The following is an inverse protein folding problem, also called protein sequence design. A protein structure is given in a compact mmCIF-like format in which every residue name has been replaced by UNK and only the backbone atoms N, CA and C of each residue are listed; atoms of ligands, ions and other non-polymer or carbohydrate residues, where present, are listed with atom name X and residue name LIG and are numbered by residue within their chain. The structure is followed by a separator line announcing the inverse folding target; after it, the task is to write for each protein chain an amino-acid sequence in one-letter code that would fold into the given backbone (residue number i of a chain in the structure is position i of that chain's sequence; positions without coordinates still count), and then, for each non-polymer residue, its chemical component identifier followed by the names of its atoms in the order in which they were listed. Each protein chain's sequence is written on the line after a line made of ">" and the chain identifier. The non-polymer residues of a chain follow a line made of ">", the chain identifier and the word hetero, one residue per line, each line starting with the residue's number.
data_IF_279439551483
#
_entry.id   IF_279439551483
#
_cell.length_a   1.000
_cell.length_b   1.000
_cell.length_c   1.000
_cell.angle_alpha   90.00
_cell.angle_beta   90.00
_cell.angle_gamma   90.00
#
_symmetry.space_group_name_H-M   'P 1'
#
loop_
_entity.id
_entity.type
_entity.pdbx_description
1 polymer ?
#
# COMPACT_ATOMS: atom_id res chain seq x y z
N UNK A 1 16.17 -12.30 21.73
CA UNK A 1 16.09 -11.18 20.50
C UNK A 1 14.67 -11.11 19.76
N UNK A 2 13.40 -11.76 20.70
CA UNK A 2 11.94 -11.69 20.24
C UNK A 2 11.32 -10.65 20.46
N UNK A 3 12.21 -9.32 21.18
CA UNK A 3 11.38 -8.56 21.94
C UNK A 3 11.78 -6.92 21.12
N UNK A 4 12.85 -6.57 20.33
CA UNK A 4 13.56 -5.66 19.81
C UNK A 4 12.53 -5.30 18.89
N UNK A 5 12.12 -3.76 19.14
CA UNK A 5 11.63 -2.97 18.17
C UNK A 5 12.62 -2.38 17.51
N UNK A 6 11.98 -2.67 15.98
CA UNK A 6 12.45 -1.95 14.97
C UNK A 6 11.62 -0.84 14.52
N UNK A 7 11.98 0.77 14.52
CA UNK A 7 11.16 1.86 14.59
C UNK A 7 11.66 1.86 12.70
N UNK A 8 10.73 2.77 12.16
CA UNK A 8 11.39 3.33 11.08
C UNK A 8 12.37 4.59 10.89
N UNK A 9 13.06 4.61 10.11
CA UNK A 9 14.20 5.66 9.39
C UNK A 9 13.98 6.58 8.16
N UNK A 10 14.77 7.50 8.64
CA UNK A 10 14.77 8.35 7.09
C UNK A 10 14.25 9.81 7.65
N UNK A 11 14.50 10.55 6.61
CA UNK A 11 14.28 12.25 7.41
C UNK A 11 12.52 12.74 6.85
N UNK A 12 12.23 13.58 8.17
CA UNK A 12 10.69 14.03 8.34
C UNK A 12 10.84 15.47 7.89
N UNK A 13 10.07 16.46 7.11
CA UNK A 13 9.15 15.29 6.05
C UNK A 13 10.21 14.88 5.10
N UNK A 14 9.10 13.52 4.56
CA UNK A 14 9.96 12.48 3.26
C UNK A 14 9.06 12.45 2.48
N UNK A 15 9.21 12.28 1.35
CA UNK A 15 8.62 12.50 -0.37
C UNK A 15 8.10 11.16 -0.32
N UNK A 16 9.00 10.24 -0.25
CA UNK A 16 8.58 8.82 -0.37
C UNK A 16 9.12 7.80 0.76
N UNK A 17 7.93 7.38 1.39
CA UNK A 17 7.67 6.47 2.06
C UNK A 17 7.97 5.06 1.24
N UNK A 18 8.93 4.01 2.08
CA UNK A 18 8.54 2.67 1.51
C UNK A 18 8.28 2.36 3.26
N UNK A 19 7.03 1.10 2.72
CA UNK A 19 6.62 0.04 4.12
C UNK A 19 6.19 -1.18 3.86
N UNK A 20 7.32 -2.16 4.51
CA UNK A 20 7.32 -3.21 4.78
C UNK A 20 5.91 -4.04 4.96
N UNK A 21 6.47 -5.36 5.82
CA UNK A 21 5.37 -6.01 6.71
C UNK A 21 6.04 -5.89 7.77
N UNK A 22 7.61 -6.35 8.70
CA UNK A 22 7.83 -6.89 9.80
C UNK A 22 10.15 -6.70 9.53
N UNK A 23 10.42 -6.36 10.45
CA UNK A 23 11.67 -6.61 10.34
C UNK A 23 12.28 -7.34 10.64
N UNK A 24 13.42 -8.25 9.64
CA UNK A 24 13.82 -10.03 9.44
C UNK A 24 15.09 -9.60 10.70
N UNK A 25 15.97 -10.66 10.89
CA UNK A 25 16.62 -10.96 11.80
C UNK A 25 18.01 -10.01 11.89
N UNK A 26 18.39 -9.79 10.72
CA UNK A 26 19.55 -8.40 10.71
C UNK A 26 19.15 -6.98 11.18
N UNK A 27 18.09 -6.57 11.00
CA UNK A 27 17.10 -5.56 11.52
C UNK A 27 16.80 -5.52 12.83
N UNK A 28 16.70 -6.93 13.71
CA UNK A 28 16.47 -6.76 15.16
C UNK A 28 17.22 -6.79 15.72
N UNK A 29 18.67 -7.07 15.10
CA UNK A 29 20.08 -6.86 15.40
C UNK A 29 20.67 -5.66 15.82
N UNK A 30 20.45 -5.27 14.70
CA UNK A 30 20.81 -3.72 14.79
C UNK A 30 19.74 -2.47 14.95
N UNK A 31 18.70 -3.31 15.01
CA UNK A 31 17.73 -1.89 15.52
C UNK A 31 17.16 -0.87 14.43
N UNK A 32 17.52 -1.49 13.50
CA UNK A 32 17.49 -0.66 11.92
C UNK A 32 16.78 -1.04 10.75
N UNK A 33 15.40 -0.26 10.41
CA UNK A 33 15.09 -1.09 9.24
C UNK A 33 16.14 -1.34 8.03
N UNK A 34 15.58 -2.18 7.29
CA UNK A 34 15.72 -2.53 5.82
C UNK A 34 17.32 -2.59 5.58
N UNK A 35 18.00 -2.98 6.44
CA UNK A 35 20.23 -3.21 6.64
C UNK A 35 20.31 -4.51 6.05
N UNK A 36 19.36 -5.35 5.89
CA UNK A 36 19.46 -7.06 5.54
C UNK A 36 19.43 -7.10 4.28
N UNK A 37 19.94 -8.26 3.69
CA UNK A 37 19.79 -8.68 2.65
C UNK A 37 18.70 -7.96 1.48
N UNK A 38 17.40 -7.75 1.94
CA UNK A 38 16.00 -7.59 1.01
C UNK A 38 16.12 -5.64 1.09
N UNK A 39 16.77 -5.36 1.77
CA UNK A 39 16.99 -3.99 2.22
C UNK A 39 18.27 -3.65 1.48
N UNK A 40 19.75 -4.04 0.99
CA UNK A 40 20.30 -4.08 -0.18
C UNK A 40 19.76 -4.01 -1.32
N UNK A 41 18.79 -5.44 -1.53
CA UNK A 41 18.39 -5.27 -2.81
C UNK A 41 17.56 -3.95 -3.04
N UNK A 42 16.68 -3.53 -2.26
CA UNK A 42 15.87 -1.92 -2.40
C UNK A 42 16.84 -1.28 -2.12
N UNK A 43 17.91 -0.79 -1.54
CA UNK A 43 18.69 0.06 -2.20
C UNK A 43 19.34 0.06 -3.39
N UNK A 44 19.73 -1.18 -4.39
CA UNK A 44 20.09 -0.85 -5.81
C UNK A 44 18.86 -0.96 -6.64
N UNK A 45 17.16 -0.98 -5.91
CA UNK A 45 16.73 -0.47 -7.22
C UNK A 45 16.00 0.75 -7.16
N UNK A 46 16.29 1.17 -5.55
CA UNK A 46 16.55 2.87 -5.26
C UNK A 46 16.84 3.66 -6.26
N UNK A 47 18.55 2.77 -6.61
CA UNK A 47 19.82 3.47 -7.56
C UNK A 47 18.73 4.02 -9.15
N UNK A 48 18.89 2.51 -9.44
CA UNK A 48 18.12 2.38 -10.53
C UNK A 48 17.51 3.28 -10.99
N UNK A 49 16.06 4.21 -10.00
CA UNK A 49 15.14 4.94 -10.05
C UNK A 49 15.63 6.23 -9.84
N UNK A 50 17.31 6.53 -9.42
CA UNK A 50 17.76 7.63 -9.31
C UNK A 50 17.49 8.28 -7.86
N UNK A 51 17.68 7.61 -6.76
CA UNK A 51 17.47 7.70 -5.35
C UNK A 51 18.27 6.87 -4.54
N UNK A 52 18.72 7.35 -3.29
CA UNK A 52 19.49 6.61 -2.64
C UNK A 52 18.63 6.38 -1.19
N UNK A 53 18.55 5.56 -0.20
CA UNK A 53 18.43 5.32 1.22
C UNK A 53 18.30 6.70 1.84
N UNK A 54 19.14 7.50 1.71
CA UNK A 54 18.63 8.86 2.37
C UNK A 54 18.19 9.78 2.21
N UNK A 55 17.30 9.57 1.00
CA UNK A 55 16.24 10.19 -0.21
C UNK A 55 14.76 9.26 0.64
N UNK A 56 14.76 8.86 1.42
CA UNK A 56 13.41 7.90 1.87
C UNK A 56 13.55 7.39 3.31
N UNK A 57 11.89 7.51 3.16
CA UNK A 57 11.51 6.93 4.85
C UNK A 57 11.54 6.29 4.71
N UNK A 58 12.09 4.49 5.43
CA UNK A 58 11.75 2.87 5.57
C UNK A 58 10.98 3.28 6.65
N UNK A 59 9.80 1.86 6.80
CA UNK A 59 9.24 1.66 8.00
C UNK A 59 8.90 -0.09 7.74
N UNK A 60 7.91 -0.70 8.74
CA UNK A 60 7.38 -2.09 8.23
C UNK A 60 5.90 -1.65 9.02
N UNK A 61 4.92 -2.19 8.61
CA UNK A 61 3.38 -2.30 9.21
C UNK A 61 3.69 -3.06 11.11
N UNK A 62 4.47 -3.70 10.49
CA UNK A 62 4.83 -4.49 12.35
C UNK A 62 6.34 -3.84 12.84
N UNK A 63 6.69 -3.55 13.93
CA UNK A 63 7.64 -2.99 14.91
C UNK A 63 8.76 -3.93 14.85
N UNK A 64 8.10 -5.24 15.32
CA UNK A 64 8.54 -6.23 15.96
C UNK A 64 8.73 -7.27 14.61
N UNK A 65 9.82 -8.43 15.19
CA UNK A 65 10.00 -9.11 14.41
C UNK A 65 8.75 -10.74 14.44
N UNK A 66 8.50 -11.46 13.08
CA UNK A 66 7.31 -11.81 13.04
C UNK A 66 7.48 -13.64 13.93
N UNK A 67 9.17 -13.55 13.92
CA UNK A 67 9.62 -15.02 14.45
C UNK A 67 9.29 -16.21 13.69
N UNK A 68 9.10 -17.28 14.27
CA UNK A 68 8.16 -18.08 13.95
C UNK A 68 6.79 -18.19 13.46
N UNK A 69 5.92 -17.36 13.45
CA UNK A 69 4.79 -16.66 13.13
C UNK A 69 4.59 -16.05 11.49
N UNK A 70 3.83 -16.92 10.64
CA UNK A 70 3.93 -16.56 9.34
C UNK A 70 3.26 -15.18 8.76
N UNK A 71 2.48 -14.69 10.14
CA UNK A 71 1.31 -13.70 9.90
C UNK A 71 0.85 -12.91 11.44
N UNK A 72 0.78 -11.19 11.20
CA UNK A 72 0.30 -10.37 12.16
C UNK A 72 -1.10 -10.87 12.72
N UNK A 73 -0.98 -10.97 14.25
CA UNK A 73 -2.09 -11.15 14.56
C UNK A 73 -3.28 -10.03 14.62
N UNK A 74 -4.68 -10.79 14.45
CA UNK A 74 -5.69 -9.62 14.42
C UNK A 74 -5.77 -9.02 16.05
N UNK A 75 -5.26 -8.70 16.71
CA UNK A 75 -4.98 -8.56 17.98
C UNK A 75 -3.84 -7.35 18.32
N UNK A 76 -3.14 -7.79 17.56
CA UNK A 76 -2.02 -7.07 17.43
C UNK A 76 -2.35 -5.28 16.48
N UNK A 77 -3.17 -5.69 15.42
CA UNK A 77 -3.22 -5.12 14.34
C UNK A 77 -3.78 -3.29 14.54
N UNK A 78 -4.70 -3.55 15.23
CA UNK A 78 -4.81 -1.96 15.93
C UNK A 78 -3.94 -1.43 16.41
N UNK A 79 -2.89 -1.61 16.91
CA UNK A 79 -1.76 -1.13 18.02
C UNK A 79 -0.61 -0.88 16.65
N UNK A 80 -0.50 -1.99 15.75
CA UNK A 80 0.31 -1.53 14.48
C UNK A 80 -0.06 -0.21 13.61
N UNK A 81 -1.21 -0.48 13.34
CA UNK A 81 -2.32 0.75 12.64
C UNK A 81 -2.28 2.00 13.19
N UNK A 82 -2.14 2.39 14.63
CA UNK A 82 -1.97 3.03 15.19
C UNK A 82 -0.70 4.00 14.94
N UNK A 83 0.09 3.09 15.37
CA UNK A 83 2.12 3.28 15.15
C UNK A 83 2.11 3.97 13.64
N UNK A 84 1.56 3.20 12.78
CA UNK A 84 2.02 3.37 11.29
C UNK A 84 1.60 4.52 10.65
N UNK A 85 0.45 4.58 11.22
CA UNK A 85 -0.86 6.08 10.93
C UNK A 85 -0.06 6.89 11.37
N UNK A 86 0.29 7.17 12.94
CA UNK A 86 1.32 8.74 13.54
C UNK A 86 2.89 9.05 12.81
N UNK A 87 3.35 7.50 11.78
CA UNK A 87 4.33 7.45 11.32
C UNK A 87 4.08 8.65 10.00
N UNK A 88 3.38 7.93 8.99
CA UNK A 88 2.45 8.61 7.94
C UNK A 88 2.20 10.11 8.10
N UNK A 89 1.46 10.37 9.40
CA UNK A 89 1.37 11.63 9.71
C UNK A 89 2.52 12.88 10.20
N UNK A 90 3.53 11.87 10.45
CA UNK A 90 4.83 12.80 11.04
C UNK A 90 5.32 13.18 9.48
N UNK A 91 5.89 11.98 8.35
CA UNK A 91 6.70 11.96 7.40
C UNK A 91 5.76 12.63 6.63
N UNK A 92 4.46 13.09 6.31
CA UNK A 92 4.03 13.15 5.46
C UNK A 92 4.02 12.98 4.10
N UNK A 93 4.11 11.91 3.13
CA UNK A 93 4.79 11.55 2.22
C UNK A 93 3.53 11.93 0.94
N UNK A 94 4.67 12.25 -0.49
CA UNK A 94 3.71 12.05 -1.33
C UNK A 94 3.37 11.07 -2.09
N UNK A 95 3.87 10.15 -2.00
CA UNK A 95 4.28 8.37 -2.52
C UNK A 95 4.78 7.36 -1.15
N UNK A 96 3.74 6.40 -1.10
CA UNK A 96 4.12 5.19 -0.58
C UNK A 96 4.32 3.95 -1.25
N UNK A 97 5.51 2.89 -1.22
CA UNK A 97 5.87 2.20 -1.50
C UNK A 97 5.65 1.20 -0.70
N UNK A 98 4.59 0.02 -1.13
CA UNK A 98 4.34 -0.77 0.53
C UNK A 98 4.75 -2.36 -0.68
N UNK A 99 5.62 -2.86 0.09
CA UNK A 99 6.02 -4.08 -0.17
C UNK A 99 5.62 -5.32 0.04
N UNK A 100 4.76 -6.09 -0.62
CA UNK A 100 4.44 -7.38 -0.50
C UNK A 100 3.18 -7.20 -0.10
N UNK A 101 1.96 -8.22 0.03
CA UNK A 101 0.82 -8.36 0.07
C UNK A 101 0.41 -7.79 1.44
N UNK A 102 1.18 -8.00 2.55
CA UNK A 102 0.32 -7.76 3.59
C UNK A 102 0.72 -5.91 4.15
N UNK A 103 1.38 -5.52 4.01
CA UNK A 103 1.55 -4.15 3.35
C UNK A 103 0.59 -3.54 2.61
N UNK A 104 0.42 -3.82 1.29
CA UNK A 104 -0.09 -3.52 0.58
C UNK A 104 -1.87 -3.73 0.64
N UNK A 105 -2.07 -4.99 1.42
CA UNK A 105 -3.97 -5.05 1.66
C UNK A 105 -3.74 -4.27 3.10
N UNK A 106 -3.08 -4.15 3.98
CA UNK A 106 -3.39 -2.62 4.97
C UNK A 106 -3.59 -1.47 4.27
N UNK A 107 -3.11 -1.05 3.00
CA UNK A 107 -3.64 0.42 2.91
C UNK A 107 -4.86 0.29 1.74
N UNK A 108 -5.26 -1.14 1.19
CA UNK A 108 -6.19 -1.35 0.15
C UNK A 108 -7.14 -1.74 1.22
N UNK A 109 -7.26 -2.50 2.32
CA UNK A 109 -7.99 -3.25 2.97
C UNK A 109 -8.95 -4.49 2.38
N UNK A 110 -7.96 -4.74 1.08
CA UNK A 110 -9.12 -5.78 0.24
C UNK A 110 -7.66 -7.06 0.31
N UNK A 111 -7.87 -8.40 0.42
CA UNK A 111 -6.95 -9.53 -0.49
C UNK A 111 -6.33 -9.42 -1.79
N UNK A 112 -5.82 -8.23 -2.14
CA UNK A 112 -5.52 -8.32 -3.20
C UNK A 112 -4.63 -8.68 -4.31
N UNK A 113 -5.21 -9.51 -5.23
CA UNK A 113 -4.00 -10.19 -6.02
C UNK A 113 -2.94 -9.11 -6.21
N UNK A 114 -1.39 -9.31 -5.97
CA UNK A 114 -0.27 -8.67 -6.44
C UNK A 114 -0.05 -8.72 -7.86
N UNK A 115 -0.24 -9.47 -8.71
CA UNK A 115 -0.26 -9.41 -9.71
C UNK A 115 -0.87 -8.37 -10.74
N UNK A 116 -2.09 -7.93 -10.20
CA UNK A 116 -3.48 -7.14 -9.90
C UNK A 116 -2.79 -5.70 -10.25
N UNK A 117 -2.14 -5.60 -9.18
CA UNK A 117 -2.20 -4.28 -8.21
C UNK A 117 -0.56 -3.55 -8.39
N UNK A 118 0.10 -4.70 -8.58
CA UNK A 118 1.80 -4.02 -8.35
C UNK A 118 2.11 -3.27 -9.66
N UNK A 119 2.85 -1.71 -8.70
CA UNK A 119 3.00 -0.93 -10.00
C UNK A 119 1.87 0.36 -10.65
N UNK A 120 1.18 -0.79 -10.01
CA UNK A 120 -0.42 0.27 -10.00
C UNK A 120 -0.59 1.52 -9.56
N UNK A 121 -0.68 3.18 -9.62
CA UNK A 121 -0.95 3.70 -8.74
C UNK A 121 -2.13 4.17 -7.93
N UNK A 122 -2.34 4.20 -6.58
CA UNK A 122 -3.61 4.01 -5.57
C UNK A 122 -3.78 5.23 -5.11
N UNK A 123 -4.37 6.38 -5.14
CA UNK A 123 -5.23 7.28 -4.61
C UNK A 123 -5.70 6.93 -3.03
N UNK A 124 -4.95 7.03 -1.75
CA UNK A 124 -5.23 6.67 -0.35
C UNK A 124 -6.57 8.12 0.02
N UNK A 125 -7.09 7.36 0.37
CA UNK A 125 -8.68 8.12 1.07
C UNK A 125 -7.68 9.24 2.31
N UNK A 126 -7.05 8.56 3.53
CA UNK A 126 -6.88 8.81 4.38
C UNK A 126 -5.81 10.02 4.45
N UNK A 127 -5.16 9.46 3.61
CA UNK A 127 -3.68 10.86 3.24
C UNK A 127 -3.68 11.09 1.86
N UNK A 128 -3.08 12.44 1.42
CA UNK A 128 -3.22 13.21 0.24
C UNK A 128 -1.55 12.23 -0.09
N UNK A 129 -1.53 10.96 -0.42
CA UNK A 129 -0.62 10.34 -1.03
C UNK A 129 -1.27 9.04 -2.08
N UNK A 130 0.07 8.98 -2.38
CA UNK A 130 -0.01 7.89 -4.17
C UNK A 130 0.21 6.69 -3.21
N UNK A 131 -0.42 5.84 -3.61
CA UNK A 131 0.44 4.36 -2.85
C UNK A 131 0.64 2.94 -4.27
N UNK A 132 1.97 2.74 -4.44
CA UNK A 132 2.15 1.98 -5.42
C UNK A 132 2.26 0.51 -4.28
N UNK A 133 1.71 -0.53 -5.00
CA UNK A 133 1.72 -1.78 -3.92
C UNK A 133 3.24 -2.28 -5.15
N UNK A 134 3.83 -3.32 -4.36
CA UNK A 134 5.17 -3.66 -5.31
C UNK A 134 5.45 -5.28 -4.84
N UNK A 135 5.31 -5.65 -5.29
CA UNK A 135 6.20 -7.38 -4.84
C UNK A 135 7.34 -7.41 -3.89
N UNK A 136 7.59 -7.75 -2.83
CA UNK A 136 8.17 -7.84 -2.48
C UNK A 136 9.50 -8.40 -2.62
N UNK A 137 10.62 -7.33 -2.41
CA UNK A 137 11.84 -8.17 -3.38
C UNK A 137 13.07 -8.78 -3.10
N UNK A 138 12.10 -9.64 -1.75
CA UNK A 138 12.34 -11.00 -1.22
C UNK A 138 11.64 -12.11 -2.08
N UNK A 139 10.93 -12.12 -2.58
CA UNK A 139 9.91 -12.69 -3.40
C UNK A 139 11.40 -13.32 -4.49
N UNK A 140 12.39 -12.03 -5.12
CA UNK A 140 12.77 -12.88 -6.14
C UNK A 140 14.25 -13.32 -6.24
N UNK A 141 13.80 -13.70 -4.75
CA UNK A 141 15.26 -14.04 -4.50
C UNK A 141 15.10 -15.78 -4.40
N UNK A 142 13.31 -16.46 -4.29
CA UNK A 142 12.82 -17.48 -4.51
C UNK A 142 12.87 -17.70 -6.24
N UNK A 143 11.55 -16.36 -6.56
CA UNK A 143 11.45 -16.71 -7.81
C UNK A 143 11.99 -15.77 -8.95
N UNK A 144 13.15 -15.90 -9.74
CA UNK A 144 13.56 -14.47 -10.40
C UNK A 144 12.34 -14.12 -11.50
N UNK A 145 11.35 -14.72 -11.51
CA UNK A 145 10.11 -14.03 -12.71
C UNK A 145 9.60 -12.99 -12.05
N UNK A 146 10.06 -12.94 -10.81
CA UNK A 146 9.16 -11.83 -10.00
C UNK A 146 9.95 -10.87 -9.95
N UNK A 147 11.31 -10.84 -9.93
CA UNK A 147 12.27 -9.54 -10.41
C UNK A 147 11.99 -8.41 -11.24
N UNK A 148 11.03 -8.85 -12.50
CA UNK A 148 10.27 -7.52 -13.55
C UNK A 148 9.64 -7.11 -12.52
N UNK A 149 8.88 -8.01 -12.00
CA UNK A 149 7.21 -6.89 -11.15
C UNK A 149 8.08 -5.70 -10.49
N UNK A 150 9.01 -6.47 -9.81
CA UNK A 150 9.37 -5.30 -8.61
C UNK A 150 10.21 -4.42 -9.16
N UNK A 151 11.03 -4.29 -10.44
CA UNK A 151 11.67 -3.57 -11.01
C UNK A 151 10.04 -2.37 -11.64
N UNK A 152 9.72 -3.02 -12.35
CA UNK A 152 8.29 -2.01 -12.28
C UNK A 152 7.70 -1.14 -11.77
N UNK A 153 7.21 -1.93 -10.37
CA UNK A 153 7.05 -1.03 -8.93
C UNK A 153 7.79 0.13 -8.42
N UNK A 154 8.96 0.09 -8.77
CA UNK A 154 10.14 1.02 -8.48
C UNK A 154 9.68 2.07 -9.63
N UNK A 155 9.90 1.46 -10.96
CA UNK A 155 9.59 2.64 -11.56
C UNK A 155 8.62 3.45 -11.90
N UNK A 156 7.18 2.99 -11.71
CA UNK A 156 5.86 3.11 -11.13
C UNK A 156 5.87 4.42 -9.94
N UNK A 157 6.90 3.82 -9.03
CA UNK A 157 7.15 5.00 -7.87
C UNK A 157 7.97 6.52 -8.11
N UNK A 158 8.64 5.93 -9.18
CA UNK A 158 9.24 7.19 -9.50
C UNK A 158 8.84 8.26 -10.40
N UNK A 159 7.72 7.05 -11.31
CA UNK A 159 6.82 7.71 -12.08
C UNK A 159 5.51 9.12 -11.55
N UNK A 160 5.63 8.80 -9.93
CA UNK A 160 4.28 9.01 -8.60
C UNK A 160 5.12 10.19 -8.56
N UNK A 161 6.45 10.23 -7.76
CA UNK A 161 6.88 11.31 -7.76
C UNK A 161 7.40 12.06 -8.63
N UNK A 162 7.60 11.86 -9.96
CA UNK A 162 7.93 13.43 -10.65
C UNK A 162 6.19 14.03 -11.17
N UNK A 163 5.34 13.08 -10.02
CA UNK A 163 3.58 13.87 -10.40
C UNK A 163 3.22 13.30 -11.60
N UNK A 164 3.88 12.76 -12.27
CA UNK A 164 3.62 12.29 -14.25
C UNK A 164 1.86 11.10 -13.65
N UNK A 165 2.62 10.25 -12.51
CA UNK A 165 1.49 9.06 -12.07
C UNK A 165 -0.17 10.07 -12.56
N UNK A 166 -0.91 9.09 -12.92
CA UNK A 166 -2.68 9.14 -12.72
C UNK A 166 -3.48 8.17 -11.70
N UNK A 167 -3.17 8.35 -10.36
CA UNK A 167 -3.81 7.50 -9.11
C UNK A 167 -4.65 6.78 -9.67
N UNK A 168 -5.22 5.78 -9.44
CA UNK A 168 -6.47 5.19 -9.51
C UNK A 168 -7.18 5.34 -8.54
N UNK A 169 -8.08 6.17 -8.24
CA UNK A 169 -9.26 6.34 -7.13
C UNK A 169 -9.91 4.83 -6.65
N UNK A 170 -9.51 4.36 -5.61
CA UNK A 170 -10.22 3.22 -5.43
C UNK A 170 -11.78 3.81 -4.52
N UNK A 171 -12.52 3.43 -4.99
CA UNK A 171 -14.36 3.95 -4.78
C UNK A 171 -14.03 3.80 -2.97
N UNK A 172 -13.79 3.81 -2.35
CA UNK A 172 -13.57 3.45 -0.72
C UNK A 172 -14.80 2.79 -0.36
N UNK A 173 -14.61 1.33 -0.27
CA UNK A 173 -15.48 0.43 0.34
C UNK A 173 -16.03 1.50 1.99
N UNK A 174 -16.84 2.25 1.82
CA UNK A 174 -17.75 3.05 3.50
C UNK A 174 -18.14 2.01 4.10
N UNK A 175 -17.30 2.03 5.32
CA UNK A 175 -17.58 0.82 6.35
C UNK A 175 -18.77 1.84 6.52
N UNK A 176 -19.65 0.32 6.46
CA UNK A 176 -21.29 0.20 6.69
C UNK A 176 -21.87 0.89 8.03
N UNK A 177 -20.89 1.69 8.61
CA UNK A 177 -21.54 1.97 9.92
C UNK A 177 -21.78 3.49 9.77
N UNK A 178 -21.15 4.42 8.95
CA UNK A 178 -21.05 5.96 8.71
C UNK A 178 -21.99 6.07 7.79
N UNK A 179 -23.11 5.70 6.94
CA UNK A 179 -24.01 6.39 6.34
C UNK A 179 -25.25 6.31 6.84
N UNK A 180 -25.11 7.66 7.12
CA UNK A 180 -26.89 8.69 7.55
C UNK A 180 -27.77 7.68 6.35
N UNK A 181 -28.89 7.89 6.52
CA UNK A 181 -29.97 7.91 6.09
C UNK A 181 -30.46 8.44 5.11
N UNK A 182 -29.43 9.96 5.32
CA UNK A 182 -29.65 11.10 4.35
C UNK A 182 -28.48 10.88 2.57
N UNK A 183 -27.69 10.13 3.19
CA UNK A 183 -26.57 9.57 2.07
C UNK A 183 -27.33 8.69 1.48
N UNK A 184 -28.30 7.54 1.49
CA UNK A 184 -29.26 6.37 1.28
C UNK A 184 -30.08 7.27 0.41
N UNK A 185 -30.72 8.27 0.53
CA UNK A 185 -31.63 8.96 -0.27
C UNK A 185 -30.55 10.07 -1.59
N UNK A 186 -29.49 10.16 -1.38
CA UNK A 186 -28.78 10.46 -2.27
C UNK A 186 -28.01 9.60 -3.74
N UNK A 187 -27.89 8.13 -3.05
CA UNK A 187 -27.66 6.84 -3.67
C UNK A 187 -28.33 6.88 -5.10
N UNK A 188 -28.15 7.19 -6.16
CA UNK A 188 -28.76 6.54 -7.37
C UNK A 188 -28.08 4.91 -7.87
N UNK A 189 -29.15 3.81 -7.73
CA UNK A 189 -28.39 2.92 -7.35
C UNK A 189 -27.99 2.76 -9.46
N UNK A 190 -27.42 2.85 -9.92
CA UNK A 190 -26.86 2.67 -11.51
C UNK A 190 -26.36 0.75 -11.24
N UNK A 191 -27.11 0.47 -12.47
CA UNK A 191 -26.97 -0.94 -12.68
C UNK A 191 -25.73 -1.26 -13.46
N UNK A 192 -24.71 -1.64 -12.59
CA UNK A 192 -23.13 -2.41 -12.69
C UNK A 192 -23.35 -3.70 -13.53
N UNK A 193 -24.15 -3.92 -14.86
CA UNK A 193 -24.13 -4.91 -15.48
C UNK A 193 -22.29 -4.92 -16.59
N UNK A 194 -21.91 -3.60 -16.45
CA UNK A 194 -21.21 -2.76 -17.54
C UNK A 194 -19.49 -3.99 -17.13
N UNK A 195 -19.20 -5.02 -17.77
CA UNK A 195 -17.87 -4.95 -17.79
C UNK A 195 -16.73 -4.68 -18.05
N UNK A 196 -15.98 -3.58 -17.34
CA UNK A 196 -15.21 -2.72 -17.79
C UNK A 196 -13.47 -3.98 -18.65
N UNK A 197 -13.44 -3.45 -19.92
CA UNK A 197 -12.45 -4.19 -20.35
C UNK A 197 -11.35 -3.50 -20.43
N UNK A 198 -10.31 -4.05 -18.97
CA UNK A 198 -9.17 -3.36 -19.09
C UNK A 198 -9.24 -2.89 -17.42
N UNK A 199 -9.89 -2.67 -16.63
CA UNK A 199 -9.95 -2.57 -15.17
C UNK A 199 -9.81 -3.79 -14.06
N UNK A 200 -9.43 -3.38 -13.00
CA UNK A 200 -9.58 -4.62 -11.99
C UNK A 200 -10.91 -4.69 -11.79
N UNK A 201 -11.35 -6.15 -11.21
CA UNK A 201 -12.15 -7.02 -11.12
C UNK A 201 -12.89 -6.96 -9.78
N UNK A 202 -13.39 -5.81 -9.20
CA UNK A 202 -14.25 -5.68 -8.22
C UNK A 202 -14.76 -4.81 -8.43
N UNK A 203 -15.96 -4.71 -9.51
CA UNK A 203 -17.43 -3.53 -9.21
C UNK A 203 -17.87 -4.43 -8.52
N UNK A 204 -18.49 -4.28 -7.11
CA UNK A 204 -19.24 -4.86 -6.82
C UNK A 204 -20.70 -4.45 -7.22
N UNK A 205 -21.70 -5.67 -7.62
CA UNK A 205 -23.25 -5.18 -8.28
C UNK A 205 -23.76 -4.61 -7.25
N UNK A 206 -24.27 -3.47 -7.87
CA UNK A 206 -25.40 -2.73 -6.17
C UNK A 206 -26.69 -3.37 -6.86
N UNK A 207 -27.19 -4.86 -6.77
CA UNK A 207 -28.35 -4.92 -7.12
C UNK A 207 -29.45 -5.28 -5.28
N UNK A 208 -28.67 -4.53 -4.42
CA UNK A 208 -29.75 -4.27 -3.71
C UNK A 208 -29.06 -2.63 -2.78
N UNK A 209 -30.00 -1.95 -2.48
CA UNK A 209 -29.70 -0.97 -1.77
C UNK A 209 -29.20 -0.68 -0.10
N UNK A 210 -29.41 -2.19 0.05
CA UNK A 210 -28.99 -2.41 1.57
C UNK A 210 -27.71 -2.50 1.68
N UNK A 211 -26.74 -2.83 0.20
CA UNK A 211 -24.99 -3.34 0.30
C UNK A 211 -24.19 -1.88 0.13
N UNK A 212 -24.70 -1.28 -0.67
CA UNK A 212 -24.38 -0.01 -1.38
C UNK A 212 -24.56 1.13 -1.04
N UNK A 213 -23.72 1.00 0.09
CA UNK A 213 -22.82 2.22 0.60
C UNK A 213 -21.73 2.45 0.09
N UNK A 214 -21.77 2.94 -1.49
CA UNK A 214 -20.41 3.43 -1.44
C UNK A 214 -19.63 3.20 -2.83
N UNK A 215 -20.49 2.99 -3.91
CA UNK A 215 -20.14 2.99 -5.69
C UNK A 215 -20.54 4.23 -5.98
N UNK A 216 -20.50 4.90 -5.92
CA UNK A 216 -20.63 6.31 -7.21
C UNK A 216 -19.78 6.58 -7.95
N UNK A 217 -20.03 5.46 -9.17
CA UNK A 217 -19.31 5.97 -10.41
C UNK A 217 -20.16 6.93 -11.41
N UNK A 218 -19.27 7.95 -11.85
CA UNK A 218 -19.61 9.08 -12.70
C UNK A 218 -19.00 8.39 -14.05
N UNK A 219 -19.70 7.98 -15.10
CA UNK A 219 -19.50 7.87 -16.21
C UNK A 219 -19.34 8.97 -16.93
N UNK A 220 -17.81 9.40 -17.34
CA UNK A 220 -17.40 10.66 -18.18
C UNK A 220 -17.56 10.70 -19.03
N UNK A 221 -18.56 10.02 -20.20
CA UNK A 221 -19.21 9.78 -21.39
C UNK A 221 -20.01 10.82 -21.95
N UNK A 222 -19.53 12.14 -21.54
CA UNK A 222 -20.56 13.42 -22.36
C UNK A 222 -19.85 14.51 -22.00
N UNK A 223 -18.40 14.45 -23.19
CA UNK A 223 -18.11 16.10 -23.13
C UNK A 223 -17.45 15.45 -24.26
#
# INVERSE_FOLDING_TARGET
>A
MRDVRVDGEGSIPCKLMICGEAPGEYECTTGRPFIGPTGQETDHLLRIIGLEQRDVYVTNLSKWPLNDRKEIKPDEMEMLTALLEEEINKVKPEVILALGAVATNWFLHDGMDMEAVSGVPHALFLWPATLIPCFHPAASFRDSSILQWVIEGFKATRVALDGKARAWRQSTPIRERELTEQLCQDVVALDTGARFKGGPPYMVSASSCEALAGCCYVDDHNA
#
